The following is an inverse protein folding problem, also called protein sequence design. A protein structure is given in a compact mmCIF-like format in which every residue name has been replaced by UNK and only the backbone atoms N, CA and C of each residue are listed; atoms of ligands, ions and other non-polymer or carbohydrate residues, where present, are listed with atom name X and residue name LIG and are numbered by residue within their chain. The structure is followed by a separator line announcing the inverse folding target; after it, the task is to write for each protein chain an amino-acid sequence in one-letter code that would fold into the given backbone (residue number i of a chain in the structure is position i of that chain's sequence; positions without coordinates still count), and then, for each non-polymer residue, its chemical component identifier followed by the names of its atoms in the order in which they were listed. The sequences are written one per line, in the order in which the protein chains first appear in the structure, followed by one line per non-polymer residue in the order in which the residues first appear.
data_IF_510902575830
#
_entry.id   IF_510902575830
#
_cell.length_a   1.000
_cell.length_b   1.000
_cell.length_c   1.000
_cell.angle_alpha   90.00
_cell.angle_beta   90.00
_cell.angle_gamma   90.00
#
_symmetry.space_group_name_H-M   'P 1'
#
loop_
_entity.id
_entity.type
_entity.pdbx_description
1 polymer ?
#
# COMPACT_ATOMS: atom_id res chain seq x y z
N UNK A 1 15.96 4.96 24.39
CA UNK A 1 16.13 4.90 22.48
C UNK A 1 15.20 2.92 22.22
N UNK A 2 14.15 3.37 21.50
CA UNK A 2 13.74 1.53 21.49
C UNK A 2 14.34 0.82 20.05
N UNK A 3 14.96 2.12 19.00
CA UNK A 3 15.86 1.39 18.58
C UNK A 3 17.23 2.38 17.75
N UNK A 4 18.35 1.67 17.84
CA UNK A 4 19.36 2.76 17.19
C UNK A 4 20.16 2.36 15.56
N UNK A 5 20.36 3.11 14.79
CA UNK A 5 21.41 2.94 13.72
C UNK A 5 19.91 2.60 12.59
N UNK A 6 18.81 3.53 12.45
CA UNK A 6 18.23 4.44 11.62
C UNK A 6 18.87 5.19 10.92
N UNK A 7 18.52 5.22 9.40
CA UNK A 7 19.14 5.44 8.05
C UNK A 7 18.22 6.97 7.61
N UNK A 8 17.04 6.62 7.88
CA UNK A 8 15.62 7.37 7.41
C UNK A 8 15.00 7.84 8.13
N UNK A 9 14.02 9.23 8.39
CA UNK A 9 13.30 9.00 9.31
C UNK A 9 12.02 9.29 8.52
N UNK A 10 11.89 8.68 6.82
CA UNK A 10 10.41 8.98 6.34
C UNK A 10 10.17 7.52 6.24
N UNK A 11 9.60 7.38 7.37
CA UNK A 11 8.51 6.15 7.90
C UNK A 11 7.02 5.96 7.71
N UNK A 12 6.86 4.95 6.82
CA UNK A 12 5.40 4.58 6.58
C UNK A 12 5.37 3.07 7.37
N UNK A 13 3.62 3.41 8.30
CA UNK A 13 3.47 2.58 8.60
C UNK A 13 1.81 1.92 9.06
N UNK A 14 1.83 0.93 9.66
CA UNK A 14 0.51 -0.26 9.27
C UNK A 14 0.01 -0.48 10.65
N UNK A 15 -0.59 -0.44 11.11
CA UNK A 15 -1.17 -1.42 12.36
C UNK A 15 -1.73 -2.32 11.88
N UNK A 16 -1.19 -3.64 12.45
CA UNK A 16 -1.71 -4.90 11.69
C UNK A 16 -1.85 -6.37 12.94
N UNK A 17 -2.74 -7.10 13.07
CA UNK A 17 -2.59 -8.15 14.24
C UNK A 17 -1.71 -7.86 15.32
N UNK A 18 -2.62 -6.86 16.30
CA UNK A 18 -1.58 -6.44 17.54
C UNK A 18 0.20 -5.66 16.82
N UNK A 19 0.40 -5.12 15.86
CA UNK A 19 1.47 -4.76 15.61
C UNK A 19 1.89 -3.80 14.75
N UNK A 20 2.67 -2.60 14.96
CA UNK A 20 2.52 -1.68 14.03
C UNK A 20 4.05 -2.24 13.07
N UNK A 21 3.50 -2.48 12.52
CA UNK A 21 4.62 -2.53 10.96
C UNK A 21 5.50 -0.73 9.99
N UNK A 22 6.66 -0.82 9.92
CA UNK A 22 7.00 -0.21 9.65
C UNK A 22 7.84 0.24 8.12
N UNK A 23 8.48 1.12 7.35
CA UNK A 23 8.98 0.56 6.16
C UNK A 23 9.71 1.86 6.01
N UNK A 24 10.64 2.64 5.60
CA UNK A 24 11.37 3.67 4.62
C UNK A 24 11.87 3.69 3.76
N UNK A 25 12.19 3.02 3.50
CA UNK A 25 12.79 2.33 1.59
C UNK A 25 14.43 2.74 1.92
N UNK A 26 14.99 2.57 3.07
CA UNK A 26 15.99 2.37 2.95
C UNK A 26 16.90 1.40 4.38
N UNK A 27 15.79 1.46 5.30
CA UNK A 27 16.27 0.60 6.38
C UNK A 27 15.23 -1.24 5.98
N UNK A 28 16.10 -2.09 6.79
CA UNK A 28 15.17 -3.16 6.76
C UNK A 28 13.75 -2.91 7.53
N UNK A 29 12.83 -3.67 6.75
CA UNK A 29 11.09 -3.63 7.73
C UNK A 29 11.56 -3.62 9.61
N UNK A 30 10.78 -3.03 10.12
CA UNK A 30 10.75 -3.14 11.69
C UNK A 30 9.08 -3.44 11.95
N UNK A 31 8.86 -4.37 13.39
CA UNK A 31 7.71 -3.94 13.81
C UNK A 31 7.75 -3.90 15.40
N UNK A 32 7.16 -3.27 15.77
CA UNK A 32 6.57 -2.96 17.13
C UNK A 32 5.47 -3.59 17.65
N UNK A 33 5.62 -4.21 19.08
CA UNK A 33 5.10 -5.69 19.16
C UNK A 33 4.00 -5.21 20.52
N UNK A 34 4.00 -3.71 20.72
CA UNK A 34 3.76 -3.40 21.96
C UNK A 34 4.72 -2.55 23.39
N UNK A 35 5.86 -3.69 23.28
CA UNK A 35 6.90 -3.82 24.22
C UNK A 35 8.45 -3.27 23.42
N UNK A 36 9.25 -3.61 22.31
CA UNK A 36 9.62 -3.59 21.62
C UNK A 36 9.63 -3.64 20.31
N UNK A 37 11.04 -3.29 19.77
CA UNK A 37 10.98 -3.24 18.33
C UNK A 37 11.71 -4.26 17.43
N UNK A 38 11.32 -4.47 16.58
CA UNK A 38 12.28 -5.88 16.20
C UNK A 38 12.17 -5.69 14.44
N UNK A 39 12.99 -5.98 14.11
CA UNK A 39 13.31 -6.60 12.82
C UNK A 39 12.94 -7.58 12.00
N UNK A 40 11.93 -6.82 10.74
CA UNK A 40 11.12 -8.32 10.04
C UNK A 40 11.88 -8.44 8.71
N UNK A 41 12.40 -9.71 9.10
CA UNK A 41 12.32 -10.49 7.85
C UNK A 41 11.19 -10.86 6.84
N UNK A 42 10.94 -9.98 5.39
CA UNK A 42 9.99 -10.28 4.24
C UNK A 42 10.53 -11.15 3.30
N UNK A 43 10.58 -12.17 2.97
CA UNK A 43 11.40 -13.27 1.72
C UNK A 43 9.83 -13.24 0.69
N UNK A 44 10.93 -13.13 -0.71
CA UNK A 44 10.36 -12.93 -1.60
C UNK A 44 11.25 -12.88 -3.08
N UNK A 45 10.94 -13.46 -3.81
CA UNK A 45 11.81 -13.71 -5.53
C UNK A 45 12.07 -12.40 -6.21
N UNK A 46 13.20 -11.87 -5.96
CA UNK A 46 13.88 -10.32 -6.27
C UNK A 46 13.34 -9.26 -5.51
N UNK A 47 12.80 -9.30 -4.42
CA UNK A 47 12.65 -8.43 -3.46
C UNK A 47 13.95 -7.88 -2.17
N UNK A 48 14.25 -6.90 -2.54
CA UNK A 48 14.85 -6.07 -1.70
C UNK A 48 14.52 -5.22 -0.34
N UNK A 49 14.40 -6.08 0.47
CA UNK A 49 13.25 -5.83 2.12
C UNK A 49 13.66 -4.20 2.60
N UNK A 50 15.09 -4.13 2.49
CA UNK A 50 15.14 -2.31 2.93
C UNK A 50 14.46 -1.63 1.20
N UNK A 51 14.12 -1.76 0.25
CA UNK A 51 13.73 -1.02 -0.43
C UNK A 51 11.89 -0.68 -0.24
N UNK A 52 11.64 -1.06 0.37
CA UNK A 52 9.94 -1.15 1.20
C UNK A 52 9.70 0.38 1.76
N UNK A 53 8.88 0.87 0.45
CA UNK A 53 8.64 2.69 0.93
C UNK A 53 7.29 2.55 1.19
N UNK A 54 6.38 1.61 1.19
CA UNK A 54 5.36 1.90 1.59
C UNK A 54 4.44 0.70 2.25
N UNK A 55 3.34 0.56 3.13
CA UNK A 55 2.78 -0.50 3.53
C UNK A 55 1.37 -0.03 3.57
N UNK A 56 0.56 -0.85 3.06
CA UNK A 56 -1.08 -0.83 3.13
C UNK A 56 -1.68 -2.31 3.75
N UNK A 57 -2.90 -2.07 4.09
CA UNK A 57 -3.46 -3.14 4.65
C UNK A 57 -4.97 -3.08 3.64
N UNK A 58 -4.99 -3.99 3.10
CA UNK A 58 -6.28 -4.57 2.23
C UNK A 58 -6.87 -5.79 2.46
N UNK A 59 -7.81 -6.16 2.57
CA UNK A 59 -8.12 -8.03 2.87
C UNK A 59 -7.52 -8.62 3.34
N UNK A 60 -7.45 -8.07 4.68
CA UNK A 60 -6.76 -8.54 6.08
C UNK A 60 -5.15 -9.40 5.34
N UNK A 61 -4.29 -8.83 4.27
CA UNK A 61 -3.13 -8.70 4.04
C UNK A 61 -2.35 -7.86 4.14
N UNK A 62 -0.99 -7.38 4.37
CA UNK A 62 0.06 -6.23 4.27
C UNK A 62 0.37 -6.23 2.62
N UNK A 63 0.62 -5.49 2.48
CA UNK A 63 0.63 -4.70 1.04
C UNK A 63 1.59 -3.70 1.05
N UNK A 64 3.13 -4.17 0.30
CA UNK A 64 3.71 -3.27 0.14
C UNK A 64 4.13 -2.66 -1.23
N UNK A 65 4.62 -1.23 -1.05
CA UNK A 65 5.33 -0.51 -2.63
C UNK A 65 6.92 -0.87 -2.41
N UNK A 66 7.57 -1.42 -3.72
CA UNK A 66 9.09 -1.08 -3.34
C UNK A 66 9.30 -0.27 -3.84
N UNK A 67 10.79 0.24 -3.66
CA UNK A 67 11.19 1.99 -4.34
C UNK A 67 11.15 1.58 -6.02
N UNK A 68 10.50 2.46 -6.51
CA UNK A 68 11.10 2.67 -7.83
C UNK A 68 10.46 1.53 -8.70
N UNK A 69 9.94 0.85 -7.99
CA UNK A 69 9.07 -0.41 -9.10
C UNK A 69 7.50 -0.02 -9.22
N UNK A 70 6.91 -0.69 -10.24
CA UNK A 70 5.57 -0.55 -10.93
C UNK A 70 4.96 -1.73 -9.64
N UNK A 71 5.58 -2.99 -10.18
CA UNK A 71 5.09 -4.10 -9.13
C UNK A 71 4.81 -3.98 -7.94
N UNK A 72 4.25 -4.54 -7.26
CA UNK A 72 3.81 -4.39 -5.71
C UNK A 72 4.19 -6.09 -5.24
N UNK A 73 3.64 -5.61 -3.77
CA UNK A 73 4.25 -7.11 -3.15
C UNK A 73 2.87 -7.12 -1.91
N UNK A 74 2.34 -8.57 -1.67
CA UNK A 74 1.49 -8.83 -0.82
C UNK A 74 2.00 -9.92 0.31
N UNK A 75 1.57 -10.18 1.41
CA UNK A 75 1.76 -10.81 2.46
C UNK A 75 0.72 -11.61 2.72
N UNK A 76 1.24 -13.31 3.32
CA UNK A 76 0.05 -13.79 3.47
C UNK A 76 -1.17 -13.39 3.95
N UNK A 77 -2.11 -14.22 4.42
CA UNK A 77 -3.49 -13.78 4.69
C UNK A 77 -3.14 -13.76 6.83
N UNK A 78 -3.71 -12.30 6.87
CA UNK A 78 -3.23 -12.56 8.94
C UNK A 78 -1.77 -12.44 9.35
N UNK A 79 -0.87 -12.82 8.09
CA UNK A 79 0.71 -12.65 8.35
C UNK A 79 1.24 -11.27 8.75
N UNK A 80 1.98 -11.27 9.66
CA UNK A 80 2.88 -10.22 9.66
C UNK A 80 4.56 -10.15 9.89
N UNK A 81 4.71 -11.32 8.86
CA UNK A 81 5.83 -11.57 8.30
C UNK A 81 5.76 -13.08 7.52
N UNK A 82 6.83 -13.49 6.92
CA UNK A 82 7.01 -14.92 5.94
C UNK A 82 7.20 -14.53 4.46
N UNK A 83 6.40 -15.20 2.79
CA UNK A 83 6.78 -15.09 1.97
C UNK A 83 6.05 -14.18 1.42
N UNK A 84 6.15 -12.96 0.70
CA UNK A 84 5.98 -11.78 -0.37
C UNK A 84 5.32 -12.85 -1.51
N UNK A 85 4.24 -12.26 -1.78
CA UNK A 85 3.95 -12.61 -3.73
C UNK A 85 3.88 -11.29 -4.30
N UNK A 86 4.87 -11.48 -5.35
CA UNK A 86 4.52 -10.23 -6.49
C UNK A 86 3.37 -10.13 -7.10
N UNK A 87 2.84 -8.76 -7.45
CA UNK A 87 1.46 -8.63 -7.88
C UNK A 87 2.30 -7.50 -9.00
N UNK A 88 1.72 -8.09 -10.13
CA UNK A 88 2.55 -7.24 -11.37
C UNK A 88 1.47 -6.49 -11.95
N UNK A 89 1.36 -5.48 -11.25
CA UNK A 89 0.38 -4.16 -11.85
C UNK A 89 1.24 -3.53 -12.71
N UNK A 90 2.44 -3.37 -12.76
CA UNK A 90 3.19 -3.10 -14.27
C UNK A 90 2.52 -3.17 -16.33
N UNK A 91 1.80 -4.45 -16.12
CA UNK A 91 1.01 -4.84 -17.22
C UNK A 91 -0.29 -3.96 -17.26
N UNK A 92 -0.63 -3.11 -16.63
CA UNK A 92 -2.03 -2.58 -16.26
C UNK A 92 -1.42 -1.45 -16.53
N UNK A 93 -0.88 -0.76 -15.43
CA UNK A 93 -0.28 0.88 -15.22
C UNK A 93 0.26 0.89 -16.45
N UNK A 94 -0.08 2.57 -16.61
CA UNK A 94 0.71 3.21 -17.67
C UNK A 94 2.07 3.67 -17.75
N UNK A 95 2.58 3.72 -16.82
CA UNK A 95 4.12 3.83 -16.25
C UNK A 95 4.08 4.33 -14.97
N UNK A 96 5.52 4.80 -14.55
CA UNK A 96 5.93 5.22 -13.38
C UNK A 96 5.86 3.75 -12.27
N UNK A 97 6.08 4.13 -10.90
CA UNK A 97 6.04 3.19 -9.87
C UNK A 97 5.02 3.42 -8.96
N UNK A 98 4.77 2.53 -8.28
CA UNK A 98 3.75 2.43 -7.00
C UNK A 98 3.76 3.62 -5.65
N UNK A 99 3.25 4.21 -5.55
CA UNK A 99 3.29 5.13 -4.02
C UNK A 99 2.95 4.79 -2.90
N UNK A 100 1.86 4.32 -3.39
CA UNK A 100 0.85 4.24 -2.11
C UNK A 100 0.36 3.31 -2.43
N UNK A 101 -0.24 2.64 -1.37
CA UNK A 101 -1.61 1.24 -1.32
C UNK A 101 -2.73 1.97 -0.08
N UNK A 102 -3.61 1.62 -0.54
CA UNK A 102 -4.88 1.57 0.43
C UNK A 102 -6.21 0.89 0.22
N UNK A 103 -7.19 0.60 1.33
CA UNK A 103 -8.23 -0.22 1.19
C UNK A 103 -9.58 0.84 1.35
N UNK A 104 -10.19 1.28 0.31
CA UNK A 104 -11.27 1.79 0.30
C UNK A 104 -13.02 1.00 0.19
N UNK A 105 -13.52 1.51 0.96
CA UNK A 105 -14.54 0.49 1.31
C UNK A 105 -15.86 1.12 0.87
N UNK A 106 -16.59 0.99 -0.38
CA UNK A 106 -17.75 1.31 -0.77
C UNK A 106 -19.21 0.52 -0.51
N UNK A 107 -20.04 1.70 0.62
CA UNK A 107 -21.70 0.96 0.89
C UNK A 107 -22.43 1.10 -0.72
N UNK A 108 -22.49 0.09 -1.21
CA UNK A 108 -23.65 0.58 -2.43
C UNK A 108 -24.49 0.19 -2.31
N UNK A 109 -25.30 -0.34 -0.88
CA UNK A 109 -26.37 -0.99 -0.31
C UNK A 109 -26.61 -2.49 -0.16
N UNK A 110 -25.55 -3.52 -0.85
CA UNK A 110 -25.45 -4.81 -0.57
C UNK A 110 -24.17 -5.40 -0.17
N UNK A 111 -24.24 -4.72 0.75
CA UNK A 111 -22.53 -4.95 1.89
C UNK A 111 -21.54 -4.13 1.36
N UNK A 112 -20.68 -4.07 2.20
CA UNK A 112 -19.30 -3.16 2.16
C UNK A 112 -18.32 -4.04 1.03
N UNK A 113 -18.86 -3.40 -0.22
CA UNK A 113 -17.59 -4.06 -1.51
C UNK A 113 -15.93 -2.89 -0.91
N UNK A 114 -15.14 -4.08 -0.04
CA UNK A 114 -13.88 -3.54 0.12
C UNK A 114 -12.88 -3.85 -1.15
N UNK A 115 -12.35 -2.45 -1.62
CA UNK A 115 -11.43 -2.69 -2.88
C UNK A 115 -9.64 -2.29 -2.12
N UNK A 116 -8.72 -2.74 -2.65
CA UNK A 116 -7.65 -2.07 -3.04
C UNK A 116 -7.19 -1.26 -3.67
N UNK A 117 -6.73 -0.06 -3.55
CA UNK A 117 -6.61 1.02 -4.47
C UNK A 117 -5.04 1.05 -4.28
N UNK A 118 -4.56 1.30 -5.52
CA UNK A 118 -2.82 1.53 -5.98
C UNK A 118 -2.93 3.08 -6.53
N UNK A 119 -2.10 3.73 -6.10
CA UNK A 119 -1.61 5.38 -6.50
C UNK A 119 -0.25 5.03 -7.37
N UNK A 120 0.03 5.49 -8.46
CA UNK A 120 1.26 5.46 -9.59
C UNK A 120 1.74 6.71 -9.39
N UNK A 121 3.03 6.70 -9.30
CA UNK A 121 3.79 8.07 -9.48
C UNK A 121 2.91 8.89 -10.29
N UNK A 122 2.91 8.85 -11.33
CA UNK A 122 2.05 9.33 -12.40
C UNK A 122 0.78 10.38 -11.91
N UNK A 123 -0.36 9.67 -10.97
CA UNK A 123 -1.05 9.60 -10.69
C UNK A 123 -2.49 9.14 -10.87
N UNK A 124 -1.60 8.19 -11.54
CA UNK A 124 -2.97 6.76 -11.94
C UNK A 124 -3.00 6.32 -11.25
N UNK A 125 -4.51 6.17 -10.65
CA UNK A 125 -5.48 5.05 -9.54
C UNK A 125 -5.69 4.32 -10.30
N UNK A 126 -5.23 2.50 -10.03
CA UNK A 126 -5.68 1.30 -9.91
C UNK A 126 -6.61 0.58 -8.99
N UNK A 127 -8.16 0.51 -9.48
CA UNK A 127 -9.02 -0.42 -8.09
C UNK A 127 -8.98 -1.83 -8.76
N UNK A 128 -9.05 -2.17 -7.73
CA UNK A 128 -9.20 -3.67 -7.79
C UNK A 128 -9.96 -4.28 -6.68
N UNK A 129 -10.86 -5.45 -7.21
CA UNK A 129 -11.30 -6.32 -5.83
C UNK A 129 -11.60 -7.64 -5.95
N UNK A 130 -11.73 -8.29 -5.11
CA UNK A 130 -11.22 -9.42 -4.61
C UNK A 130 -10.09 -9.88 -3.61
N UNK A 131 -9.65 -11.29 -3.60
CA UNK A 131 -8.37 -11.35 -2.80
C UNK A 131 -7.30 -12.09 -3.96
N UNK A 132 -6.14 -11.42 -3.48
CA UNK A 132 -4.86 -11.10 -4.73
C UNK A 132 -4.65 -12.73 -4.90
N UNK A 133 -4.64 -13.80 -4.32
CA UNK A 133 -4.28 -15.17 -4.84
C UNK A 133 -5.51 -15.44 -5.52
N UNK A 134 -6.44 -15.20 -5.76
CA UNK A 134 -7.65 -16.29 -6.46
C UNK A 134 -8.38 -15.39 -7.25
N UNK A 135 -9.19 -14.06 -6.65
CA UNK A 135 -10.26 -13.49 -7.78
C UNK A 135 -9.80 -11.72 -7.91
N UNK A 136 -8.75 -11.63 -7.39
CA UNK A 136 -8.35 -10.03 -7.79
C UNK A 136 -8.33 -9.82 -9.04
N UNK A 137 -9.35 -8.94 -9.09
CA UNK A 137 -10.00 -8.20 -10.64
C UNK A 137 -10.04 -7.24 -10.53
N UNK A 138 -9.62 -6.10 -11.67
CA UNK A 138 -9.26 -4.83 -12.15
C UNK A 138 -10.69 -4.07 -12.54
N UNK A 139 -11.11 -3.75 -11.69
CA UNK A 139 -12.66 -2.91 -11.16
C UNK A 139 -12.33 -1.23 -12.42
N UNK A 140 -11.18 -0.38 -11.93
CA UNK A 140 -11.07 0.59 -13.02
C UNK A 140 -9.30 1.31 -12.86
N UNK A 141 -9.47 1.84 -13.84
CA UNK A 141 -8.06 2.52 -14.15
C UNK A 141 -8.23 4.65 -14.27
N UNK A 142 -8.01 5.09 -13.36
CA UNK A 142 -8.66 6.25 -13.56
C UNK A 142 -6.99 6.95 -13.35
N UNK A 143 -7.28 8.09 -14.25
CA UNK A 143 -6.13 9.84 -14.28
C UNK A 143 -6.29 10.50 -13.25
N UNK A 144 -5.28 10.74 -12.62
CA UNK A 144 -5.33 12.02 -11.79
C UNK A 144 -4.15 12.51 -11.65
N UNK A 145 -4.22 13.73 -11.29
CA UNK A 145 -2.30 14.31 -10.94
C UNK A 145 -1.77 13.62 -9.99
N UNK A 146 -0.61 13.90 -9.84
CA UNK A 146 0.73 12.92 -9.25
C UNK A 146 0.52 13.34 -7.67
N UNK A 147 0.82 12.01 -7.24
CA UNK A 147 0.45 12.22 -5.43
C UNK A 147 1.79 13.62 -5.00
N UNK A 148 1.67 13.69 -3.61
CA UNK A 148 2.73 14.61 -3.03
C UNK A 148 3.82 13.60 -2.78
N UNK A 149 3.49 12.45 -2.22
CA UNK A 149 4.35 11.72 -1.68
C UNK A 149 4.33 10.43 -1.30
N UNK A 150 4.90 9.37 -0.42
CA UNK A 150 4.26 8.33 0.11
C UNK A 150 3.39 8.40 0.95
N UNK A 151 2.87 9.39 1.88
CA UNK A 151 2.10 9.79 2.34
C UNK A 151 0.67 10.59 2.14
N UNK A 152 0.46 10.11 0.80
CA UNK A 152 -0.79 10.94 0.06
C UNK A 152 -1.98 10.33 -0.03
N UNK A 153 -1.93 9.12 0.96
CA UNK A 153 -3.15 8.42 0.89
C UNK A 153 -4.23 8.51 2.91
N UNK A 154 -5.48 9.21 3.14
CA UNK A 154 -5.83 9.27 4.00
C UNK A 154 -7.23 8.71 3.81
N UNK A 155 -8.05 8.14 5.04
CA UNK A 155 -9.29 7.77 5.39
C UNK A 155 -10.16 9.21 5.73
N UNK A 156 -11.29 9.37 5.24
CA UNK A 156 -12.27 10.29 5.68
C UNK A 156 -13.50 9.67 5.78
N UNK A 157 -14.22 9.11 6.73
CA UNK A 157 -15.48 8.50 6.73
C UNK A 157 -14.95 7.23 6.22
N UNK A 158 -16.38 6.73 5.04
CA UNK A 158 -15.83 6.11 4.19
C UNK A 158 -15.08 6.21 2.79
N UNK A 159 -14.71 7.41 3.19
CA UNK A 159 -14.02 8.13 1.63
C UNK A 159 -12.57 7.34 1.80
N UNK A 160 -11.99 7.37 0.75
CA UNK A 160 -10.48 7.19 0.31
C UNK A 160 -10.12 8.57 -0.48
N UNK A 161 -8.90 9.00 0.75
CA UNK A 161 -8.58 10.30 -0.57
C UNK A 161 -7.05 10.81 -0.44
N UNK A 162 -6.78 10.80 -2.14
CA UNK A 162 -5.18 10.77 -2.33
C UNK A 162 -4.93 12.65 -2.54
N UNK A 163 -3.84 13.02 -1.66
CA UNK A 163 -3.53 13.98 -1.59
C UNK A 163 -2.30 14.32 -3.17
N UNK A 164 -2.54 15.09 -4.00
CA UNK A 164 -2.04 15.01 -5.25
C UNK A 164 -1.03 16.94 -5.10
N UNK A 165 -0.74 16.87 -6.53
CA UNK A 165 -0.01 18.02 -6.87
C UNK A 165 -1.17 18.97 -6.58
N UNK A 166 -2.37 18.81 -7.02
CA UNK A 166 -3.30 19.77 -7.73
C UNK A 166 -4.53 19.82 -6.82
N UNK A 167 -4.18 19.10 -5.39
CA UNK A 167 -5.58 19.39 -4.21
C UNK A 167 -5.53 17.85 -3.99
N UNK A 168 -6.53 17.88 -3.65
CA UNK A 168 -7.45 16.80 -2.57
C UNK A 168 -8.14 15.89 -3.33
N UNK A 169 -7.43 14.68 -4.22
CA UNK A 169 -8.54 13.70 -4.85
C UNK A 169 -9.46 12.33 -4.30
N UNK A 170 -10.43 12.94 -4.19
CA UNK A 170 -11.55 11.47 -3.43
C UNK A 170 -11.21 10.28 -4.10
N UNK A 171 -11.11 9.22 -4.32
CA UNK A 171 -11.45 8.18 -5.16
C UNK A 171 -12.80 7.88 -5.60
N UNK A 172 -14.06 8.10 -5.33
CA UNK A 172 -15.27 8.34 -5.66
C UNK A 172 -15.38 9.26 -6.73
N UNK A 173 -14.81 10.52 -6.52
CA UNK A 173 -14.68 11.28 -7.77
C UNK A 173 -13.66 11.05 -8.72
N UNK A 174 -12.54 9.77 -8.69
CA UNK A 174 -12.04 9.67 -9.71
C UNK A 174 -12.65 8.86 -10.58
N UNK A 175 -13.57 7.89 -9.72
CA UNK A 175 -14.19 7.20 -10.38
C UNK A 175 -15.82 7.49 -11.24
N UNK A 176 -16.31 8.47 -10.43
CA UNK A 176 -16.76 9.71 -11.20
C UNK A 176 -17.57 10.35 -12.63
N UNK A 177 -15.63 10.65 -12.96
CA UNK A 177 -15.52 11.80 -13.99
C UNK A 177 -15.04 11.28 -15.26
#
# INVERSE_FOLDING_TARGET
SLKSGISSDRWQTQCFNGRVIFVNGVDAPLDFDGSAINTTAWTGSGLTNSNLINVGLARNRLWFCEKDKADVWYGPIGGIQGTLTKFQISQIAGGGYCVAIGSWSRDAGDGADDFTVFVMSTGEILIYQGDAATTFSLQGKYAGAAPIGRQCLFKVGGELVVITRLGLLPVSAAIGG
#
